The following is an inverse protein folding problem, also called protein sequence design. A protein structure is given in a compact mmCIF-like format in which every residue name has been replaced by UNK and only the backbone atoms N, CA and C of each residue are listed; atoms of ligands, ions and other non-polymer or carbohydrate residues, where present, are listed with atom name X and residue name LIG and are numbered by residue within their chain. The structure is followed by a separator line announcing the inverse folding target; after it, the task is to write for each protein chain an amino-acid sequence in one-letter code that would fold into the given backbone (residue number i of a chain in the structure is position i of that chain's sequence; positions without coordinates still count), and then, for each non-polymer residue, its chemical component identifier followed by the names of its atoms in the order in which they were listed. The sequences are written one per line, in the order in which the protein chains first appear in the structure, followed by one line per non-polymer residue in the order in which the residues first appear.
data_IF_187205512519
#
_entry.id   IF_187205512519
#
_cell.length_a   1.000
_cell.length_b   1.000
_cell.length_c   1.000
_cell.angle_alpha   90.00
_cell.angle_beta   90.00
_cell.angle_gamma   90.00
#
_symmetry.space_group_name_H-M   'P 1'
#
loop_
_entity.id
_entity.type
_entity.pdbx_description
1 polymer ?
#
# COMPACT_ATOMS: atom_id res chain seq x y z
N UNK A 1 -2.60 47.93 -40.68
CA UNK A 1 -3.05 46.33 -40.45
C UNK A 1 -2.36 45.32 -39.99
N UNK A 2 -2.48 44.52 -39.26
CA UNK A 2 -1.92 43.68 -38.74
C UNK A 2 -1.46 43.37 -37.63
N UNK A 3 -1.66 43.61 -36.26
CA UNK A 3 -1.42 43.55 -34.73
C UNK A 3 -2.60 42.21 -34.25
N UNK A 4 -3.40 41.63 -34.79
CA UNK A 4 -3.80 40.48 -34.64
C UNK A 4 -2.91 39.24 -34.22
N UNK A 5 -2.24 38.92 -34.84
CA UNK A 5 -1.35 37.66 -34.96
C UNK A 5 -0.58 37.57 -33.75
N UNK A 6 -0.38 38.77 -33.09
CA UNK A 6 0.64 39.13 -32.02
C UNK A 6 0.01 38.89 -30.56
N UNK A 7 -1.08 39.21 -30.28
CA UNK A 7 -2.07 39.28 -29.38
C UNK A 7 -2.75 38.01 -29.12
N UNK A 8 -2.97 37.51 -30.32
CA UNK A 8 -3.38 35.59 -30.17
C UNK A 8 -1.99 34.58 -29.78
N UNK A 9 -0.68 34.88 -30.10
CA UNK A 9 0.19 34.81 -29.65
C UNK A 9 0.55 34.65 -28.00
N UNK A 10 0.51 35.77 -27.34
CA UNK A 10 0.65 36.20 -26.53
C UNK A 10 0.01 35.55 -25.45
N UNK A 11 -1.77 35.47 -25.88
CA UNK A 11 -3.15 34.77 -25.41
C UNK A 11 -2.69 33.36 -24.74
N UNK A 12 -2.00 32.59 -26.26
CA UNK A 12 -1.99 31.56 -26.47
C UNK A 12 -0.88 30.92 -25.53
N UNK A 13 0.22 31.79 -25.12
CA UNK A 13 1.46 31.75 -24.19
C UNK A 13 1.14 31.63 -23.02
N UNK A 14 0.31 32.63 -22.64
CA UNK A 14 -0.70 32.83 -21.09
C UNK A 14 -1.04 31.48 -21.13
N UNK A 15 -1.87 30.77 -21.39
CA UNK A 15 -2.66 29.77 -21.16
C UNK A 15 -1.99 28.64 -20.91
N UNK A 16 -1.00 28.56 -21.40
CA UNK A 16 0.17 27.25 -21.51
C UNK A 16 0.94 28.07 -20.14
N UNK A 17 1.50 28.84 -19.85
CA UNK A 17 2.01 29.04 -18.62
C UNK A 17 0.92 28.49 -17.33
N UNK A 18 0.01 29.06 -17.45
CA UNK A 18 -0.66 28.64 -16.31
C UNK A 18 -1.63 27.41 -16.22
N UNK A 19 -1.80 26.55 -17.16
CA UNK A 19 -1.75 25.36 -17.22
C UNK A 19 -0.60 23.98 -16.80
N UNK A 20 0.56 24.46 -16.83
CA UNK A 20 2.28 24.05 -16.50
C UNK A 20 2.00 24.52 -14.89
N UNK A 21 1.50 25.57 -14.37
CA UNK A 21 1.92 25.27 -13.04
C UNK A 21 0.70 25.28 -12.24
N UNK A 22 -0.61 24.76 -12.58
CA UNK A 22 -1.49 23.85 -12.24
C UNK A 22 -1.09 22.23 -12.25
N UNK A 23 -0.84 22.26 -13.21
CA UNK A 23 -0.10 20.67 -13.40
C UNK A 23 0.72 20.26 -12.33
N UNK A 24 1.72 21.23 -12.34
CA UNK A 24 3.18 21.03 -10.91
C UNK A 24 2.30 20.86 -9.58
N UNK A 25 0.92 21.88 -9.34
CA UNK A 25 1.01 22.31 -7.91
C UNK A 25 -0.17 20.91 -7.48
N UNK A 26 -0.77 20.33 -8.65
CA UNK A 26 -1.65 19.07 -7.99
C UNK A 26 -0.69 17.71 -7.56
N UNK A 27 0.49 18.10 -8.90
CA UNK A 27 1.68 16.77 -8.60
C UNK A 27 2.50 16.72 -7.57
N UNK A 28 2.66 18.09 -6.78
CA UNK A 28 3.32 18.58 -5.55
C UNK A 28 2.48 17.84 -4.59
N UNK A 29 0.97 18.35 -4.68
CA UNK A 29 0.16 17.74 -3.38
C UNK A 29 -0.09 16.36 -3.34
N UNK A 30 -0.21 15.59 -4.92
CA UNK A 30 0.02 14.25 -4.42
C UNK A 30 1.40 13.13 -3.62
N UNK A 31 2.26 14.13 -4.56
CA UNK A 31 3.77 13.63 -4.03
C UNK A 31 3.87 14.19 -2.27
N UNK A 32 3.39 14.76 -1.84
CA UNK A 32 2.83 15.35 -0.23
C UNK A 32 2.06 14.59 0.74
N UNK A 33 1.08 14.23 -0.07
CA UNK A 33 0.21 13.24 0.75
C UNK A 33 0.87 11.71 0.69
N UNK A 34 1.76 11.59 -0.03
CA UNK A 34 2.25 10.18 -0.55
C UNK A 34 3.72 10.20 0.32
N UNK A 35 4.28 10.68 0.65
CA UNK A 35 5.22 11.35 1.81
C UNK A 35 5.10 11.26 3.60
N UNK A 36 3.78 11.59 3.36
CA UNK A 36 3.19 11.49 5.00
C UNK A 36 2.64 10.81 5.08
N UNK A 37 2.57 9.87 4.38
CA UNK A 37 1.82 8.19 4.68
C UNK A 37 3.11 7.35 5.04
N UNK A 38 4.51 8.25 4.73
CA UNK A 38 5.60 7.04 5.12
C UNK A 38 6.20 7.30 6.46
N UNK A 39 5.75 8.45 7.15
CA UNK A 39 6.43 9.09 8.67
C UNK A 39 5.72 8.02 9.67
N UNK A 40 4.62 7.77 9.73
CA UNK A 40 4.19 6.75 10.71
C UNK A 40 2.50 6.59 10.77
N UNK A 41 1.90 5.50 11.53
CA UNK A 41 0.55 4.80 11.10
C UNK A 41 -0.60 6.07 11.20
N UNK A 42 0.37 7.10 12.19
CA UNK A 42 -1.42 8.11 12.18
C UNK A 42 -1.13 9.22 11.22
N UNK A 43 -0.07 9.14 10.90
CA UNK A 43 -0.22 10.12 9.17
C UNK A 43 -1.00 10.11 8.12
N UNK A 44 -1.46 8.57 8.11
CA UNK A 44 -2.51 8.20 6.76
C UNK A 44 -3.65 9.56 7.31
N UNK A 45 -4.45 9.69 8.41
CA UNK A 45 -5.33 10.51 8.62
C UNK A 45 -4.76 11.75 8.38
N UNK A 46 -3.53 12.41 8.13
CA UNK A 46 -3.65 13.88 7.64
C UNK A 46 -3.19 13.63 6.16
N UNK A 47 -2.55 12.56 5.45
CA UNK A 47 -2.64 12.28 3.89
C UNK A 47 -4.15 12.11 3.89
N UNK A 48 -5.25 11.74 4.30
CA UNK A 48 -6.97 11.85 3.55
C UNK A 48 -6.94 13.26 3.69
N UNK A 49 -7.33 14.14 5.25
CA UNK A 49 -7.57 15.48 4.86
C UNK A 49 -6.75 16.46 3.98
N UNK A 50 -4.98 16.12 3.78
CA UNK A 50 -4.83 16.88 2.36
C UNK A 50 -5.13 16.35 1.15
N UNK A 51 -5.77 15.22 0.88
CA UNK A 51 -6.36 14.94 -0.23
C UNK A 51 -7.74 15.47 -0.45
N UNK A 52 -8.54 14.99 0.64
CA UNK A 52 -9.98 15.82 1.02
C UNK A 52 -10.47 17.23 -0.09
N UNK A 53 -8.72 17.74 0.46
CA UNK A 53 -8.52 19.47 0.27
C UNK A 53 -9.01 19.55 -1.13
N UNK A 54 -8.08 19.08 -2.28
CA UNK A 54 -8.11 18.69 -3.53
C UNK A 54 -9.27 18.24 -4.20
N UNK A 55 -10.46 17.05 -3.59
CA UNK A 55 -11.54 16.33 -4.14
C UNK A 55 -12.33 17.54 -5.34
N UNK A 56 -12.50 19.07 -4.72
CA UNK A 56 -13.82 19.77 -5.42
C UNK A 56 -12.56 20.19 -6.59
N UNK A 57 -11.45 20.32 -6.58
CA UNK A 57 -10.40 20.31 -7.98
C UNK A 57 -10.18 19.16 -9.15
N UNK A 58 -10.27 18.38 -8.92
CA UNK A 58 -10.37 16.48 -9.47
C UNK A 58 -10.68 16.95 -10.90
N UNK A 59 -11.89 17.90 -11.32
CA UNK A 59 -12.11 17.97 -12.72
C UNK A 59 -10.89 18.81 -13.17
N UNK A 60 -9.86 19.35 -12.64
CA UNK A 60 -8.83 20.05 -13.25
C UNK A 60 -7.60 19.30 -13.32
N UNK A 61 -7.67 18.04 -12.23
CA UNK A 61 -6.92 17.25 -12.73
C UNK A 61 -6.31 16.40 -14.13
N UNK A 62 -5.82 16.31 -14.32
CA UNK A 62 -4.92 15.16 -16.14
C UNK A 62 -5.64 13.80 -15.54
N UNK A 63 -6.28 13.04 -16.45
CA UNK A 63 -6.28 11.62 -16.20
C UNK A 63 -5.21 10.64 -15.45
N UNK A 64 -4.06 11.15 -15.35
CA UNK A 64 -3.34 10.48 -14.17
C UNK A 64 -2.67 10.62 -13.43
N UNK A 65 -3.32 12.27 -13.00
CA UNK A 65 -3.51 12.69 -11.83
C UNK A 65 -4.75 12.16 -10.76
N UNK A 66 -6.06 12.20 -11.84
CA UNK A 66 -6.98 11.64 -11.30
C UNK A 66 -6.80 9.93 -10.63
N UNK A 67 -6.23 9.25 -11.43
CA UNK A 67 -6.17 7.90 -11.37
C UNK A 67 -4.63 7.60 -9.92
N UNK A 68 -3.79 8.58 -9.78
CA UNK A 68 -2.83 8.77 -8.71
C UNK A 68 -3.51 9.22 -7.73
N UNK A 69 -4.37 10.02 -7.83
CA UNK A 69 -4.89 10.67 -6.42
C UNK A 69 -6.30 9.28 -5.71
N UNK A 70 -6.74 8.43 -6.71
CA UNK A 70 -7.34 7.66 -6.28
C UNK A 70 -6.78 6.86 -5.86
N UNK A 71 -5.34 5.79 -5.82
CA UNK A 71 -4.80 4.79 -5.21
C UNK A 71 -4.61 5.37 -4.28
N UNK A 72 -3.39 6.59 -3.99
CA UNK A 72 -3.07 7.60 -3.23
C UNK A 72 -4.09 7.41 -1.77
N UNK A 73 -5.33 7.75 -2.02
CA UNK A 73 -6.75 7.90 -1.60
C UNK A 73 -7.00 6.80 -0.86
N UNK A 74 -7.19 5.56 -1.55
CA UNK A 74 -7.59 4.06 -0.95
C UNK A 74 -5.82 3.42 -0.39
N UNK A 75 -4.81 3.96 -1.18
CA UNK A 75 -3.31 3.94 0.22
C UNK A 75 -4.01 4.30 1.41
N UNK A 76 -4.67 5.34 1.67
CA UNK A 76 -4.47 6.12 3.26
C UNK A 76 -5.82 5.71 3.95
N UNK A 77 -6.67 5.26 3.17
CA UNK A 77 -7.90 4.34 3.74
C UNK A 77 -6.93 3.54 4.43
N UNK A 78 -7.03 2.45 4.12
CA UNK A 78 -6.10 1.43 4.33
C UNK A 78 -5.65 1.46 5.42
N UNK A 79 -4.53 2.16 5.40
CA UNK A 79 -3.35 2.53 6.10
C UNK A 79 -4.38 3.36 7.60
N UNK A 80 -5.38 4.15 7.65
CA UNK A 80 -5.88 4.24 8.33
C UNK A 80 -6.94 3.58 9.12
N UNK A 81 -6.94 2.27 8.45
CA UNK A 81 -7.93 1.40 8.67
C UNK A 81 -9.42 1.69 8.70
N UNK A 82 -10.00 2.70 7.36
CA UNK A 82 -10.79 2.79 6.75
C UNK A 82 -11.39 2.02 5.77
N UNK A 83 -12.49 0.91 6.16
CA UNK A 83 -12.81 0.12 5.26
C UNK A 83 -13.76 0.26 3.64
N UNK A 84 -13.10 -0.37 2.88
CA UNK A 84 -13.89 -0.48 1.66
C UNK A 84 -15.12 -0.97 1.26
N UNK A 85 -16.14 -0.56 0.90
CA UNK A 85 -17.26 -0.75 0.37
C UNK A 85 -17.92 -1.30 -0.99
N UNK A 86 -17.02 -1.09 -1.84
CA UNK A 86 -16.92 -1.28 -3.47
C UNK A 86 -15.44 -1.61 -3.74
N UNK A 87 -15.89 -2.30 -4.96
CA UNK A 87 -14.17 -2.37 -5.69
C UNK A 87 -14.54 -1.50 -7.02
N UNK A 88 -15.34 -0.54 -7.60
CA UNK A 88 -15.82 0.29 -8.86
C UNK A 88 -14.35 1.06 -9.47
N UNK A 89 -14.04 2.38 -8.05
CA UNK A 89 -12.97 2.82 -8.52
C UNK A 89 -11.89 2.34 -8.52
N UNK A 90 -11.12 0.73 -8.00
CA UNK A 90 -10.10 0.34 -7.98
C UNK A 90 -9.82 -0.28 -9.39
N UNK A 91 -10.83 -0.62 -9.51
CA UNK A 91 -10.94 -2.06 -10.86
C UNK A 91 -10.46 -0.73 -11.84
N UNK A 92 -10.55 0.49 -12.05
CA UNK A 92 -10.51 1.48 -12.74
C UNK A 92 -9.00 2.06 -13.12
N UNK A 93 -8.79 2.01 -11.61
CA UNK A 93 -7.01 2.59 -11.21
C UNK A 93 -6.60 1.31 -11.88
N UNK A 94 -6.60 0.10 -11.89
CA UNK A 94 -6.36 -1.19 -11.77
C UNK A 94 -5.76 -1.06 -13.47
N UNK A 95 -6.92 -1.12 -13.94
CA UNK A 95 -7.60 -0.85 -15.59
C UNK A 95 -6.08 0.51 -16.13
N UNK A 96 -6.16 1.40 -15.54
CA UNK A 96 -5.12 2.28 -16.31
C UNK A 96 -3.77 1.87 -15.82
N UNK A 97 -3.43 1.46 -14.44
CA UNK A 97 -1.95 0.99 -14.09
C UNK A 97 -1.16 -0.51 -15.22
N UNK A 98 -2.10 -0.96 -15.05
CA UNK A 98 -1.77 -1.97 -16.47
C UNK A 98 -1.11 -1.91 -17.61
N UNK A 99 -1.46 -0.72 -17.83
CA UNK A 99 -1.53 -0.09 -19.24
C UNK A 99 -0.18 1.14 -19.07
N UNK A 100 -0.25 1.76 -18.13
CA UNK A 100 0.57 2.87 -17.97
C UNK A 100 1.29 3.32 -16.43
N UNK A 101 1.48 1.82 -15.89
CA UNK A 101 2.32 1.84 -14.47
C UNK A 101 3.74 1.49 -14.56
N UNK A 102 5.11 1.91 -13.69
CA UNK A 102 5.35 0.72 -13.50
C UNK A 102 5.35 -0.04 -12.38
N UNK A 103 6.22 -1.24 -12.55
CA UNK A 103 6.20 -2.71 -11.51
C UNK A 103 5.31 -2.33 -9.98
N UNK A 104 6.04 -1.00 -9.67
CA UNK A 104 5.72 -0.78 -8.05
C UNK A 104 4.27 -0.09 -7.95
N UNK A 105 4.32 0.73 -9.14
CA UNK A 105 2.85 1.59 -9.30
C UNK A 105 1.51 0.50 -9.73
N UNK A 106 1.53 -1.17 -10.65
CA UNK A 106 1.04 -2.00 -11.08
C UNK A 106 1.01 -3.01 -9.29
N UNK A 107 2.14 -3.05 -9.16
CA UNK A 107 2.37 -3.88 -7.18
C UNK A 107 1.02 -3.37 -6.41
N UNK A 108 1.43 -2.16 -6.45
CA UNK A 108 0.35 -1.53 -5.17
C UNK A 108 -1.37 -1.13 -6.28
N UNK A 109 -1.15 -1.39 -7.06
CA UNK A 109 -2.96 -1.07 -7.47
C UNK A 109 -3.44 -2.04 -7.44
N UNK A 110 -3.23 -3.45 -7.83
CA UNK A 110 -3.49 -4.89 -7.69
C UNK A 110 -3.42 -4.81 -5.98
N UNK A 111 -2.45 -4.77 -5.21
CA UNK A 111 -2.75 -4.50 -3.98
C UNK A 111 -3.99 -4.15 -3.49
N UNK A 112 -3.71 -2.53 -3.51
CA UNK A 112 -5.25 -2.07 -3.05
C UNK A 112 -6.55 -2.29 -3.28
N UNK A 113 -6.75 -3.10 -4.63
CA UNK A 113 -7.88 -4.01 -4.64
C UNK A 113 -8.08 -5.55 -4.34
N UNK A 114 -6.69 -6.09 -4.00
CA UNK A 114 -6.73 -7.01 -2.84
C UNK A 114 -7.71 -6.42 -1.58
N UNK A 115 -6.96 -5.65 -0.71
CA UNK A 115 -7.45 -5.09 0.23
C UNK A 115 -8.81 -4.61 0.32
N UNK A 116 -9.75 -4.21 -0.88
CA UNK A 116 -10.88 -3.93 -1.00
C UNK A 116 -12.00 -4.91 -1.20
N UNK A 117 -11.58 -6.67 -2.06
CA UNK A 117 -11.86 -7.36 -1.37
C UNK A 117 -11.86 -7.96 -0.30
N UNK A 118 -10.70 -7.99 0.60
CA UNK A 118 -10.76 -8.39 1.75
C UNK A 118 -11.52 -7.59 2.48
N UNK A 119 -12.37 -6.66 2.22
CA UNK A 119 -12.90 -5.68 3.07
C UNK A 119 -14.39 -5.92 3.04
N UNK A 120 -14.87 -6.19 2.01
CA UNK A 120 -15.93 -6.63 1.10
C UNK A 120 -16.09 -8.62 1.65
N UNK A 121 -15.54 -9.18 2.18
CA UNK A 121 -15.86 -10.14 2.44
C UNK A 121 -15.41 -11.32 1.14
N UNK A 122 -15.03 -10.87 0.56
CA UNK A 122 -14.50 -11.97 -1.23
C UNK A 122 -13.33 -12.85 -0.88
N UNK A 123 -12.43 -13.08 0.02
CA UNK A 123 -11.20 -13.50 0.10
C UNK A 123 -10.92 -14.83 -0.70
N UNK A 124 -11.20 -15.24 -2.04
CA UNK A 124 -10.80 -15.60 -3.16
C UNK A 124 -10.39 -14.28 -3.91
N UNK A 125 -11.18 -13.75 -4.23
CA UNK A 125 -10.68 -12.44 -4.93
C UNK A 125 -9.66 -11.66 -4.38
N UNK A 126 -9.82 -11.03 -3.02
CA UNK A 126 -8.79 -10.67 -2.32
C UNK A 126 -7.10 -11.47 -2.68
N UNK A 127 -7.18 -13.03 -2.38
CA UNK A 127 -6.11 -14.02 -2.32
C UNK A 127 -5.73 -13.44 -4.31
N UNK A 128 -6.41 -13.71 -4.59
CA UNK A 128 -6.29 -13.38 -6.74
C UNK A 128 -5.34 -12.16 -6.67
N UNK A 129 -5.56 -10.98 -6.38
CA UNK A 129 -5.26 -9.79 -6.71
C UNK A 129 -4.17 -9.56 -5.65
N UNK A 130 -3.88 -10.18 -4.54
CA UNK A 130 -2.50 -10.30 -3.99
C UNK A 130 -1.63 -11.02 -4.53
N UNK A 131 -2.05 -12.23 -5.17
CA UNK A 131 -0.96 -12.51 -6.01
C UNK A 131 -0.53 -11.85 -7.32
N UNK A 132 -1.83 -11.45 -8.13
CA UNK A 132 -1.19 -10.94 -9.23
C UNK A 132 -0.47 -9.70 -8.89
N UNK A 133 -0.46 -8.45 -7.74
CA UNK A 133 0.43 -7.53 -7.17
C UNK A 133 1.80 -8.24 -6.90
N UNK A 134 2.10 -9.63 -6.50
CA UNK A 134 3.31 -10.20 -6.16
C UNK A 134 3.81 -10.48 -7.54
N UNK A 135 3.26 -10.93 -8.38
CA UNK A 135 3.68 -11.05 -9.87
C UNK A 135 4.68 -9.87 -10.60
N UNK A 136 3.72 -8.72 -10.24
CA UNK A 136 4.67 -7.18 -10.25
C UNK A 136 5.82 -7.36 -10.19
N UNK A 137 6.08 -7.41 -8.48
CA UNK A 137 7.26 -7.43 -7.98
C UNK A 137 8.59 -7.16 -8.61
N UNK A 138 9.24 -6.18 -9.80
CA UNK A 138 10.40 -7.10 -9.49
C UNK A 138 11.69 -6.76 -8.71
N UNK A 139 11.67 -7.74 -7.84
CA UNK A 139 13.05 -7.83 -7.00
C UNK A 139 14.31 -7.83 -7.08
N UNK A 140 14.59 -8.20 -8.78
CA UNK A 140 15.65 -7.73 -9.07
C UNK A 140 16.70 -5.95 -9.43
N UNK A 141 15.04 -5.33 -9.34
CA UNK A 141 15.26 -4.02 -9.13
C UNK A 141 16.07 -3.09 -8.03
N UNK A 142 17.07 -2.32 -8.01
CA UNK A 142 16.99 -1.96 -6.51
C UNK A 142 15.94 -0.84 -6.16
N UNK A 143 14.97 -0.50 -6.95
CA UNK A 143 13.72 0.75 -6.65
C UNK A 143 12.50 -0.19 -6.14
N UNK A 144 12.67 -1.58 -6.20
CA UNK A 144 11.55 -2.46 -5.70
C UNK A 144 11.08 -1.97 -4.51
N UNK A 145 9.77 -1.93 -4.15
CA UNK A 145 8.86 -1.43 -3.04
C UNK A 145 8.95 -2.64 -2.09
N UNK A 146 9.96 -3.16 -1.40
CA UNK A 146 9.83 -4.20 -0.16
C UNK A 146 8.64 -3.82 0.18
N UNK A 147 8.72 -2.76 0.77
CA UNK A 147 7.25 -2.25 1.31
C UNK A 147 6.18 -2.60 1.91
N UNK A 148 5.76 -2.40 0.30
CA UNK A 148 4.88 -2.78 -0.14
C UNK A 148 4.18 -4.50 -0.29
N UNK A 149 5.37 -4.75 -0.64
CA UNK A 149 5.61 -6.36 -0.85
C UNK A 149 5.21 -7.03 0.23
N UNK A 150 6.22 -6.72 0.78
CA UNK A 150 6.10 -7.35 2.75
C UNK A 150 4.46 -7.31 3.26
N UNK A 151 3.92 -6.25 3.30
CA UNK A 151 2.70 -6.47 3.31
C UNK A 151 1.45 -7.26 2.79
N UNK A 152 2.16 -7.16 1.61
CA UNK A 152 0.65 -8.69 0.62
C UNK A 152 1.33 -9.49 1.45
N UNK A 153 2.44 -10.31 1.57
CA UNK A 153 2.82 -11.59 2.61
C UNK A 153 1.83 -11.26 3.47
N UNK A 154 1.71 -10.15 4.22
CA UNK A 154 1.50 -10.09 5.37
C UNK A 154 0.01 -10.45 5.83
N UNK A 155 -0.79 -9.65 4.56
CA UNK A 155 -2.37 -9.94 4.26
C UNK A 155 -2.48 -11.26 3.73
N UNK A 156 -1.58 -11.77 3.07
CA UNK A 156 -2.00 -13.20 2.76
C UNK A 156 -1.64 -14.24 3.71
N UNK A 157 -1.05 -13.96 4.47
CA UNK A 157 -0.92 -14.68 6.02
C UNK A 157 -2.57 -14.69 6.96
N UNK A 158 -2.95 -13.37 6.66
CA UNK A 158 -4.13 -13.14 8.09
C UNK A 158 -5.17 -13.38 7.35
N UNK A 159 -5.50 -13.63 5.72
CA UNK A 159 -6.38 -14.17 4.76
C UNK A 159 -6.41 -16.05 5.30
N UNK A 160 -5.00 -16.50 5.23
CA UNK A 160 -5.07 -17.80 5.21
C UNK A 160 -5.25 -18.19 6.55
N UNK A 161 -4.77 -17.36 7.75
CA UNK A 161 -5.10 -17.97 9.05
C UNK A 161 -6.55 -17.89 9.00
N UNK A 162 -7.27 -17.44 8.83
CA UNK A 162 -8.79 -16.76 8.76
C UNK A 162 -9.46 -18.39 8.14
N UNK A 163 -8.64 -18.58 7.27
CA UNK A 163 -9.24 -19.90 6.44
C UNK A 163 -9.08 -21.37 6.78
N UNK A 164 -8.11 -21.55 8.10
CA UNK A 164 -7.52 -22.46 8.95
C UNK A 164 -6.59 -23.17 7.66
N UNK A 165 -5.68 -22.57 6.88
CA UNK A 165 -4.83 -23.13 5.94
C UNK A 165 -3.59 -22.78 6.41
N UNK A 166 -3.12 -23.49 7.99
CA UNK A 166 -1.96 -23.07 8.02
C UNK A 166 0.00 -23.15 7.87
N UNK A 167 -0.61 -24.04 6.87
CA UNK A 167 1.29 -24.49 6.14
C UNK A 167 0.54 -22.80 4.74
N UNK A 168 0.26 -22.37 3.92
CA UNK A 168 0.17 -21.58 3.69
C UNK A 168 -0.12 -20.27 4.25
N UNK A 169 -0.61 -20.09 5.58
CA UNK A 169 -0.27 -19.00 6.52
C UNK A 169 1.59 -18.89 6.85
N UNK A 170 2.11 -20.12 7.21
CA UNK A 170 3.63 -20.06 7.49
C UNK A 170 4.37 -19.15 6.08
N UNK A 171 4.32 -19.94 5.12
CA UNK A 171 4.75 -19.91 3.75
C UNK A 171 4.45 -17.97 3.89
N UNK A 172 3.27 -18.07 3.63
CA UNK A 172 3.22 -16.34 3.30
C UNK A 172 3.82 -15.64 4.26
N UNK A 173 4.03 -15.86 5.58
CA UNK A 173 4.55 -14.73 6.58
C UNK A 173 6.18 -15.37 6.63
N UNK A 174 6.76 -16.63 6.14
CA UNK A 174 7.69 -16.25 6.02
C UNK A 174 8.66 -15.55 4.85
N UNK A 175 7.87 -15.24 3.77
CA UNK A 175 7.82 -14.30 2.77
C UNK A 175 7.93 -12.91 3.59
N UNK A 176 6.57 -12.23 3.69
CA UNK A 176 6.60 -11.40 4.80
C UNK A 176 7.83 -10.67 5.86
N UNK A 177 8.38 -11.46 6.25
CA UNK A 177 9.46 -11.23 6.79
C UNK A 177 10.58 -11.28 6.21
N UNK A 178 10.40 -12.04 5.20
CA UNK A 178 12.25 -11.72 4.56
C UNK A 178 11.96 -10.18 4.05
N UNK A 179 10.92 -9.81 3.17
CA UNK A 179 10.50 -8.66 2.19
C UNK A 179 10.47 -7.79 3.26
N UNK A 180 10.32 -7.43 4.62
CA UNK A 180 10.29 -6.54 5.49
C UNK A 180 11.96 -5.72 5.99
N UNK A 181 12.45 -7.55 6.36
CA UNK A 181 14.29 -7.04 6.23
C UNK A 181 14.53 -6.12 5.30
N UNK A 182 13.87 -6.94 4.18
CA UNK A 182 14.82 -6.08 2.42
C UNK A 182 14.29 -4.53 2.50
N UNK A 183 12.99 -3.84 3.15
CA UNK A 183 12.42 -3.03 3.60
C UNK A 183 13.15 -2.15 4.62
N UNK A 184 14.34 -2.77 5.10
CA UNK A 184 14.67 -2.35 6.88
C UNK A 184 13.32 -1.89 7.68
N UNK A 185 12.77 -2.98 7.73
CA UNK A 185 11.75 -2.47 8.58
C UNK A 185 11.64 -3.59 9.95
N UNK A 186 12.21 -3.49 11.05
CA UNK A 186 12.47 -4.31 11.48
C UNK A 186 11.06 -4.76 12.41
N UNK A 187 10.91 -3.74 12.80
CA UNK A 187 9.52 -4.15 13.23
C UNK A 187 8.55 -4.88 12.85
N UNK A 188 7.63 -4.62 11.63
CA UNK A 188 7.16 -5.88 10.98
C UNK A 188 7.65 -6.81 10.57
N UNK A 189 8.72 -6.81 10.43
CA UNK A 189 9.82 -8.35 10.32
C UNK A 189 9.35 -9.25 11.54
N UNK A 190 9.44 -8.26 12.86
CA UNK A 190 9.39 -9.23 14.21
C UNK A 190 7.47 -9.92 14.42
N UNK A 191 7.30 -9.03 13.72
CA UNK A 191 5.81 -8.94 13.94
C UNK A 191 5.03 -10.16 12.74
N UNK A 192 5.24 -10.05 11.90
CA UNK A 192 5.21 -11.24 10.67
C UNK A 192 5.85 -12.77 11.44
N UNK A 193 7.10 -12.52 12.19
CA UNK A 193 7.16 -13.38 12.45
C UNK A 193 6.95 -14.18 13.76
N UNK A 194 6.19 -13.15 14.88
CA UNK A 194 5.31 -13.85 16.00
C UNK A 194 4.05 -14.36 15.00
N UNK A 195 3.23 -13.57 14.51
CA UNK A 195 2.21 -13.93 13.80
C UNK A 195 2.08 -15.30 13.61
N UNK A 196 3.56 -16.46 13.04
CA UNK A 196 3.32 -17.99 12.81
C UNK A 196 3.01 -18.86 14.57
N UNK A 197 3.17 -18.07 15.28
CA UNK A 197 2.80 -18.96 16.35
C UNK A 197 1.26 -19.39 15.89
N UNK A 198 0.12 -18.74 15.65
CA UNK A 198 -1.07 -19.26 15.06
C UNK A 198 -1.18 -20.54 14.74
N UNK A 199 -0.29 -20.10 13.39
CA UNK A 199 -0.16 -21.56 12.78
C UNK A 199 0.33 -22.37 13.31
N UNK A 200 1.10 -22.62 14.28
CA UNK A 200 1.72 -23.59 14.91
C UNK A 200 1.25 -24.04 15.65
N UNK A 201 -0.28 -23.34 16.96
CA UNK A 201 -1.06 -23.24 17.47
C UNK A 201 -2.53 -24.37 16.82
N UNK A 202 -2.37 -23.54 15.37
CA UNK A 202 -3.82 -24.45 14.89
C UNK A 202 -3.04 -26.22 14.55
N UNK A 203 -1.94 -26.43 14.78
CA UNK A 203 -1.05 -27.59 14.03
C UNK A 203 -0.92 -28.38 15.20
N UNK A 204 -1.77 -27.68 16.66
CA UNK A 204 -1.25 -29.21 17.73
C UNK A 204 0.02 -28.58 18.03
N UNK A 205 0.98 -27.86 17.71
CA UNK A 205 2.67 -27.62 17.85
C UNK A 205 2.65 -26.64 18.67
N UNK A 206 2.13 -27.03 20.09
CA UNK A 206 2.36 -25.71 21.33
C UNK A 206 3.30 -25.34 21.68
N UNK A 207 4.80 -26.37 21.64
CA UNK A 207 6.05 -25.90 22.06
C UNK A 207 6.33 -25.28 21.05
N UNK A 208 5.88 -25.25 19.74
CA UNK A 208 6.54 -24.64 18.61
C UNK A 208 6.15 -23.13 18.98
N UNK A 209 4.84 -22.66 18.80
CA UNK A 209 4.01 -21.93 18.71
C UNK A 209 4.87 -21.15 20.05
N UNK A 210 5.10 -21.81 21.63
CA UNK A 210 5.91 -20.90 22.65
C UNK A 210 6.84 -20.66 22.16
N UNK A 211 7.80 -21.55 21.86
CA UNK A 211 9.05 -20.88 21.22
C UNK A 211 9.11 -19.46 20.21
N UNK A 212 8.26 -19.57 19.30
CA UNK A 212 7.87 -18.73 18.42
C UNK A 212 7.62 -17.36 19.16
N UNK A 213 6.57 -17.12 19.93
CA UNK A 213 6.41 -15.90 20.71
C UNK A 213 8.02 -15.39 21.74
N UNK A 214 8.18 -16.67 22.77
CA UNK A 214 9.62 -16.52 23.39
C UNK A 214 10.78 -15.69 22.75
N UNK A 215 11.01 -16.46 20.89
CA UNK A 215 11.92 -15.75 20.65
C UNK A 215 11.73 -13.95 20.14
N UNK A 216 10.04 -14.28 19.34
CA UNK A 216 9.50 -12.79 19.06
C UNK A 216 9.92 -11.89 20.20
N UNK A 217 9.54 -12.20 21.27
CA UNK A 217 9.49 -11.22 22.72
C UNK A 217 11.16 -10.70 23.02
N UNK A 218 12.07 -11.86 22.96
CA UNK A 218 13.63 -11.32 22.88
C UNK A 218 14.02 -10.26 21.88
N UNK A 219 13.60 -11.07 20.77
CA UNK A 219 14.29 -10.18 19.72
C UNK A 219 13.34 -8.27 19.68
N UNK A 220 12.45 -8.21 19.41
CA UNK A 220 11.34 -6.62 20.11
C UNK A 220 12.26 -6.43 21.50
N UNK A 221 12.78 -6.59 22.56
CA UNK A 221 13.17 -6.42 23.49
C UNK A 221 14.71 -5.89 22.89
N UNK A 222 15.49 -6.75 22.46
CA UNK A 222 16.69 -6.63 21.76
C UNK A 222 16.78 -5.41 20.81
N UNK A 223 15.61 -4.56 20.02
CA UNK A 223 15.59 -3.79 19.08
C UNK A 223 15.02 -2.41 19.89
N UNK A 224 14.79 -2.53 21.14
CA UNK A 224 13.92 -1.40 22.07
C UNK A 224 12.33 -1.40 21.45
N UNK A 225 11.62 -2.12 21.21
CA UNK A 225 10.14 -2.53 21.01
C UNK A 225 9.33 -3.20 22.56
N UNK A 226 10.17 -2.63 23.67
CA UNK A 226 9.28 -3.02 24.71
C UNK A 226 7.69 -2.92 24.57
N UNK A 227 7.06 -2.43 24.23
CA UNK A 227 5.34 -2.84 24.39
C UNK A 227 4.97 -3.98 23.60
N UNK A 228 5.51 -4.11 22.16
CA UNK A 228 5.71 -5.37 21.51
C UNK A 228 5.82 -6.82 21.81
N UNK A 229 7.76 -6.64 22.83
CA UNK A 229 7.55 -7.30 23.84
C UNK A 229 6.74 -8.02 24.82
N UNK A 230 6.21 -7.32 24.97
CA UNK A 230 5.07 -7.51 26.53
C UNK A 230 3.48 -7.84 26.37
N UNK A 231 3.18 -7.71 24.60
CA UNK A 231 2.16 -8.51 24.29
C UNK A 231 2.46 -9.73 23.32
N UNK A 232 3.54 -9.79 23.55
CA UNK A 232 3.95 -11.54 22.53
C UNK A 232 4.06 -13.03 23.49
N UNK A 233 3.01 -12.45 24.34
CA UNK A 233 2.86 -13.68 25.20
C UNK A 233 1.54 -14.18 25.69
#
# INVERSE_FOLDING_TARGET
MKKLPLVLLAIVSLFVLAGCHGDKQHDDLLQQADSIMNIDDDSAKFAIKLLDKAKPQLNDFSKAQRMRYQLLYHKAMNKADILFSSDSIMKNVVAYYEKHGTSNERMLAYYMLGCVYRDIHEAPMALEYYNKATEQADTTSQDCDYATLCRIYGQMGILFEKQFLPYQELGALDKAVKYAYFAKDTLNALRYYQNKNSAYDFLGKKDSAMIINLKAANLFRKHGYDYDANIAF
#
